data_IF_242270783516
#
_entry.id   IF_242270783516
#
_cell.length_a   1.000
_cell.length_b   1.000
_cell.length_c   1.000
_cell.angle_alpha   90.00
_cell.angle_beta   90.00
_cell.angle_gamma   90.00
#
_symmetry.space_group_name_H-M   'P 1'
#
loop_
_entity.id
_entity.type
_entity.pdbx_description
1 polymer ?
#
# COMPACT_ATOMS: atom_id res chain seq x y z
N UNK A 1 24.96 -60.77 23.84
CA UNK A 1 23.50 -60.53 23.37
C UNK A 1 23.33 -59.28 24.04
N UNK A 2 23.15 -58.03 23.45
CA UNK A 2 22.91 -56.98 23.95
C UNK A 2 21.73 -56.13 23.12
N UNK A 3 20.34 -55.55 23.62
CA UNK A 3 19.78 -55.30 22.82
C UNK A 3 19.87 -53.61 22.86
N UNK A 4 20.47 -53.48 21.91
CA UNK A 4 19.66 -51.71 21.37
C UNK A 4 18.26 -51.41 21.01
N UNK A 5 18.35 -50.79 22.18
CA UNK A 5 17.26 -50.06 22.59
C UNK A 5 16.91 -48.78 21.06
N UNK A 6 16.31 -48.67 20.32
CA UNK A 6 17.08 -47.64 19.76
C UNK A 6 15.74 -46.14 20.41
N UNK A 7 16.84 -45.62 20.78
CA UNK A 7 16.02 -43.91 20.60
C UNK A 7 15.06 -43.34 19.98
N UNK A 8 13.97 -43.36 19.95
CA UNK A 8 13.02 -42.33 19.09
C UNK A 8 13.25 -40.52 19.14
N UNK A 9 13.78 -40.19 18.10
CA UNK A 9 14.25 -38.88 18.26
C UNK A 9 12.85 -38.07 17.80
N UNK A 10 11.96 -37.69 19.71
CA UNK A 10 10.93 -37.06 18.40
C UNK A 10 11.41 -35.66 18.35
N UNK A 11 11.25 -34.83 17.08
CA UNK A 11 11.51 -34.07 16.07
C UNK A 11 10.53 -33.02 16.42
N UNK A 12 10.77 -31.95 17.54
CA UNK A 12 9.93 -30.75 18.07
C UNK A 12 10.28 -30.29 17.22
N UNK A 13 9.16 -29.97 16.30
CA UNK A 13 9.02 -28.88 15.36
C UNK A 13 8.57 -27.60 16.38
N UNK A 14 9.03 -26.79 16.53
CA UNK A 14 9.04 -24.89 17.08
C UNK A 14 8.56 -24.85 16.01
N UNK A 15 7.18 -24.57 16.22
CA UNK A 15 6.02 -23.79 15.44
C UNK A 15 6.79 -22.57 16.15
N UNK A 16 7.56 -21.88 15.22
CA UNK A 16 7.76 -20.43 15.46
C UNK A 16 6.26 -19.45 15.21
N UNK A 17 6.08 -19.18 16.47
CA UNK A 17 4.95 -17.94 16.20
C UNK A 17 5.47 -17.08 15.53
N UNK A 18 4.20 -16.93 14.49
CA UNK A 18 4.83 -15.56 13.35
C UNK A 18 5.35 -14.51 14.21
N UNK A 19 6.44 -13.91 13.97
CA UNK A 19 7.09 -12.76 15.07
C UNK A 19 6.49 -11.36 13.93
N UNK A 20 6.66 -10.73 14.68
CA UNK A 20 5.42 -9.07 14.19
C UNK A 20 7.10 -8.70 12.63
N UNK A 21 6.50 -7.89 11.95
CA UNK A 21 7.61 -7.22 11.06
C UNK A 21 8.85 -6.36 11.94
N UNK A 22 10.00 -6.02 11.49
CA UNK A 22 10.32 -5.23 12.01
C UNK A 22 9.10 -3.12 11.52
N UNK A 23 9.65 -2.87 12.78
CA UNK A 23 9.00 -1.54 13.40
C UNK A 23 7.59 -1.86 13.56
N UNK A 24 7.30 -3.39 13.63
CA UNK A 24 6.09 -3.40 14.50
C UNK A 24 5.96 -4.01 15.83
N UNK A 25 4.54 -4.14 16.29
CA UNK A 25 4.50 -4.60 17.72
C UNK A 25 3.65 -5.71 17.99
N UNK A 26 3.44 -6.73 18.18
CA UNK A 26 2.56 -7.55 18.29
C UNK A 26 1.47 -7.44 19.56
N UNK A 27 0.54 -7.31 19.18
CA UNK A 27 -1.09 -7.39 20.31
C UNK A 27 -0.58 -8.72 21.03
N UNK A 28 -0.02 -8.99 22.77
CA UNK A 28 -0.49 -9.81 23.40
C UNK A 28 -1.25 -10.65 23.40
N UNK A 29 -0.72 -12.06 23.05
CA UNK A 29 -1.74 -13.24 22.75
C UNK A 29 -2.97 -13.47 21.90
N UNK A 30 -2.24 -12.21 20.20
CA UNK A 30 -3.03 -12.38 19.75
C UNK A 30 -2.42 -12.62 18.64
N UNK A 31 -2.65 -12.92 17.28
CA UNK A 31 -1.84 -13.16 16.22
C UNK A 31 -1.94 -11.99 15.13
N UNK A 32 -2.25 -10.34 15.84
CA UNK A 32 -1.74 -9.25 15.09
C UNK A 32 -1.02 -8.74 15.48
N UNK A 33 -0.28 -7.51 14.21
CA UNK A 33 1.12 -7.13 14.69
C UNK A 33 -0.21 -5.44 14.41
N UNK A 34 0.33 -4.69 14.98
CA UNK A 34 0.29 -2.83 14.85
C UNK A 34 1.05 -2.07 14.42
N UNK A 35 1.44 -1.28 13.53
CA UNK A 35 2.36 -0.47 12.94
C UNK A 35 1.91 1.05 12.84
N UNK A 36 3.00 1.57 13.95
CA UNK A 36 2.33 2.53 13.72
C UNK A 36 3.28 3.52 12.84
N UNK A 37 2.40 4.19 11.70
CA UNK A 37 2.67 5.14 10.35
C UNK A 37 2.65 6.49 11.06
N UNK A 38 4.06 7.24 11.01
CA UNK A 38 4.16 8.23 11.63
C UNK A 38 3.77 9.34 10.79
N UNK A 39 4.10 8.98 9.36
CA UNK A 39 3.45 10.64 8.47
C UNK A 39 2.15 10.39 8.42
N UNK A 40 2.23 11.85 8.08
CA UNK A 40 0.34 12.22 8.23
C UNK A 40 -0.11 12.23 6.95
N UNK A 41 -1.49 11.60 7.17
CA UNK A 41 -2.34 11.42 6.00
C UNK A 41 -4.06 11.95 6.50
N UNK A 42 -4.44 12.60 5.15
CA UNK A 42 -6.11 12.34 5.61
C UNK A 42 -6.58 11.03 6.41
N UNK A 43 -8.13 11.15 6.72
CA UNK A 43 -7.91 9.50 7.71
C UNK A 43 -8.46 8.36 6.12
N UNK A 44 -9.03 8.79 4.94
CA UNK A 44 -9.05 8.20 3.84
C UNK A 44 -7.92 7.60 3.26
N UNK A 45 -7.06 7.66 3.41
CA UNK A 45 -5.91 7.79 3.25
C UNK A 45 -5.16 6.95 3.75
N UNK A 46 -5.08 7.54 4.86
CA UNK A 46 -4.98 5.83 6.12
C UNK A 46 -5.15 4.75 5.81
N UNK A 47 -6.63 4.38 5.84
CA UNK A 47 -6.78 3.64 5.60
C UNK A 47 -6.85 2.65 4.37
N UNK A 48 -7.10 3.37 3.01
CA UNK A 48 -6.39 2.61 1.69
C UNK A 48 -4.57 2.33 1.90
N UNK A 49 -4.22 2.97 3.06
CA UNK A 49 -2.04 2.73 2.84
C UNK A 49 -2.18 1.27 3.97
N UNK A 50 -3.08 1.11 5.25
CA UNK A 50 -3.19 0.17 5.83
C UNK A 50 -3.67 -1.22 5.16
N UNK A 51 -4.67 -1.09 4.32
CA UNK A 51 -5.29 -1.80 3.41
C UNK A 51 -3.76 -2.05 2.17
N UNK A 52 -3.22 -0.82 2.08
CA UNK A 52 -2.10 -1.71 0.42
C UNK A 52 -0.99 -2.54 1.55
N UNK A 53 -0.69 -2.74 2.91
CA UNK A 53 0.27 -3.36 3.42
C UNK A 53 -0.17 -4.36 3.88
N UNK A 54 -1.58 -5.07 3.44
CA UNK A 54 -2.29 -6.44 3.47
C UNK A 54 -3.32 -6.25 4.67
N UNK A 55 -3.20 -5.18 5.66
CA UNK A 55 -3.63 -4.75 6.77
C UNK A 55 -5.28 -4.15 6.88
N UNK A 56 -5.23 -3.53 7.64
CA UNK A 56 -6.14 -2.26 8.09
C UNK A 56 -6.02 -1.30 8.87
N UNK A 57 -6.64 -0.05 9.16
CA UNK A 57 -6.69 0.83 10.61
C UNK A 57 -7.00 0.16 11.35
N UNK A 58 -6.36 0.08 12.75
CA UNK A 58 -6.68 -0.09 14.03
C UNK A 58 -8.11 -0.15 14.41
N UNK A 59 -8.29 -1.89 15.01
CA UNK A 59 -9.69 -1.90 15.23
C UNK A 59 -9.59 -2.74 16.83
N UNK A 60 -9.96 -1.38 17.63
CA UNK A 60 -9.68 -1.91 19.30
C UNK A 60 -11.08 -2.24 19.98
N UNK A 61 -10.69 -3.69 20.13
CA UNK A 61 -11.95 -4.61 20.30
C UNK A 61 -12.16 -4.40 22.06
N UNK A 62 -11.10 -4.00 22.17
CA UNK A 62 -11.02 -4.54 24.12
C UNK A 62 -10.09 -3.53 24.98
N UNK A 63 -10.29 -3.29 26.19
CA UNK A 63 -9.48 -2.44 26.98
C UNK A 63 -8.04 -3.03 26.90
N UNK A 64 -7.34 -4.01 26.21
CA UNK A 64 -5.92 -4.53 26.56
C UNK A 64 -5.61 -4.01 25.55
N UNK A 65 -6.43 -4.25 24.41
CA UNK A 65 -5.76 -3.44 22.99
C UNK A 65 -5.46 -1.95 23.15
N UNK A 66 -6.60 -1.83 23.60
CA UNK A 66 -6.85 0.14 23.95
C UNK A 66 -5.36 0.28 25.06
N UNK A 67 -4.93 -0.09 25.66
CA UNK A 67 -4.00 0.04 26.73
C UNK A 67 -2.76 -0.46 25.80
N UNK A 68 -2.44 -1.49 24.95
CA UNK A 68 -1.53 -1.94 24.25
C UNK A 68 -1.23 -0.69 23.24
N UNK A 69 -2.01 -0.33 22.55
CA UNK A 69 -1.91 0.88 21.76
C UNK A 69 -1.14 2.20 22.03
N UNK A 70 -1.77 2.73 22.95
CA UNK A 70 -1.94 3.76 24.00
C UNK A 70 -0.19 3.50 24.28
N UNK A 71 0.31 2.25 24.65
CA UNK A 71 1.54 2.41 25.21
C UNK A 71 2.37 2.19 23.52
N UNK A 72 1.45 2.49 22.43
CA UNK A 72 2.76 2.83 21.25
C UNK A 72 2.81 3.99 20.92
N UNK A 73 2.01 5.28 21.44
CA UNK A 73 2.20 6.74 21.37
C UNK A 73 3.07 7.35 20.61
N UNK A 74 4.22 6.71 21.77
CA UNK A 74 4.92 7.76 21.73
C UNK A 74 6.51 7.35 20.44
N UNK A 75 5.87 6.52 19.48
CA UNK A 75 6.34 6.66 18.01
C UNK A 75 5.68 8.09 17.75
N UNK A 76 5.06 8.70 17.82
CA UNK A 76 4.40 9.77 17.50
C UNK A 76 4.92 11.38 17.82
N UNK A 77 5.79 10.97 19.07
CA UNK A 77 6.00 12.47 19.20
C UNK A 77 5.17 13.09 19.78
N UNK A 78 4.29 12.74 20.84
CA UNK A 78 2.88 13.53 21.11
C UNK A 78 1.50 13.66 20.12
N UNK A 79 2.06 13.30 18.88
CA UNK A 79 0.99 13.79 17.67
C UNK A 79 0.07 12.78 17.82
N UNK A 80 -1.36 13.29 18.37
CA UNK A 80 -2.65 11.59 18.04
C UNK A 80 -2.68 11.16 16.92
N UNK A 81 -2.67 10.03 16.71
CA UNK A 81 -3.03 9.20 15.55
C UNK A 81 -4.56 8.78 15.09
N UNK A 82 -4.61 8.78 13.98
CA UNK A 82 -6.17 7.91 13.40
C UNK A 82 -6.28 6.17 14.35
N UNK A 83 -7.15 6.06 14.54
CA UNK A 83 -7.44 4.46 15.05
C UNK A 83 -8.55 4.03 14.53
N UNK A 84 -8.65 4.10 13.33
CA UNK A 84 -9.44 3.33 12.24
C UNK A 84 -10.96 3.67 12.69
N UNK A 85 -11.48 5.12 13.36
CA UNK A 85 -13.18 4.65 13.36
C UNK A 85 -13.30 5.93 12.89
N UNK A 86 -14.58 6.26 11.98
CA UNK A 86 -15.68 6.86 11.66
C UNK A 86 -17.03 7.30 11.85
N UNK A 87 -17.13 8.38 11.51
CA UNK A 87 -18.76 8.49 12.00
C UNK A 87 -19.42 8.66 11.15
N UNK A 88 -20.25 7.91 10.73
CA UNK A 88 -21.35 8.16 9.35
C UNK A 88 -22.36 8.53 9.72
N UNK A 89 -22.83 8.93 8.00
CA UNK A 89 -24.31 10.03 8.14
C UNK A 89 -25.37 10.09 9.00
N UNK A 90 -25.66 8.72 9.23
CA UNK A 90 -26.54 8.05 10.31
C UNK A 90 -26.06 8.42 12.06
N UNK A 91 -24.81 9.49 11.90
CA UNK A 91 -24.50 9.07 13.24
C UNK A 91 -24.14 8.25 14.03
N UNK A 92 -23.90 6.89 13.47
CA UNK A 92 -22.69 6.03 14.15
C UNK A 92 -21.82 6.03 13.84
N UNK A 93 -20.82 5.61 15.03
CA UNK A 93 -19.40 5.43 14.87
C UNK A 93 -18.84 3.85 14.55
N UNK A 94 -17.98 3.96 13.47
CA UNK A 94 -17.87 2.15 12.97
C UNK A 94 -16.39 2.20 12.53
N UNK A 95 -15.50 1.47 12.17
CA UNK A 95 -14.58 0.56 12.06
C UNK A 95 -14.77 1.06 10.65
N UNK A 96 -13.34 1.03 10.03
CA UNK A 96 -13.08 1.36 8.32
C UNK A 96 -13.85 0.34 8.03
N UNK A 97 -14.12 -0.72 8.11
CA UNK A 97 -14.68 -2.19 7.62
C UNK A 97 -16.65 -1.66 7.49
N UNK A 98 -17.03 -0.98 8.34
CA UNK A 98 -17.92 -0.45 8.58
C UNK A 98 -19.18 -1.23 9.68
N UNK A 99 -17.93 -2.13 10.11
CA UNK A 99 -18.63 -2.75 11.31
C UNK A 99 -18.60 -1.90 12.83
N UNK A 100 -19.74 -2.07 13.41
CA UNK A 100 -19.48 -1.52 14.83
C UNK A 100 -18.80 -1.45 15.94
N UNK A 101 -18.63 -0.71 16.47
CA UNK A 101 -17.56 -0.17 17.73
C UNK A 101 -17.95 -1.51 18.68
N UNK A 102 -17.22 -2.17 18.87
CA UNK A 102 -17.42 -3.90 20.47
C UNK A 102 -16.84 -2.64 21.33
N UNK A 103 -16.04 -2.02 21.16
CA UNK A 103 -15.32 -1.38 22.47
C UNK A 103 -15.35 0.51 22.49
N UNK A 104 -15.38 1.11 23.33
CA UNK A 104 -15.31 2.43 23.30
C UNK A 104 -14.78 2.86 24.34
N UNK A 105 -13.85 4.30 23.94
CA UNK A 105 -13.33 4.83 25.22
C UNK A 105 -12.49 5.92 24.80
N UNK A 106 -13.64 6.77 24.86
CA UNK A 106 -13.70 8.40 24.59
C UNK A 106 -13.49 8.88 26.01
N UNK A 107 -12.40 9.96 25.50
CA UNK A 107 -12.51 11.08 27.08
C UNK A 107 -13.56 11.77 27.30
N UNK A 108 -13.88 12.15 28.71
CA UNK A 108 -14.38 13.00 29.13
C UNK A 108 -15.34 14.35 28.43
N UNK A 109 -16.39 14.23 27.47
CA UNK A 109 -16.78 15.54 26.73
C UNK A 109 -16.86 14.91 24.96
N UNK A 110 -15.96 13.66 24.98
CA UNK A 110 -16.49 13.24 23.47
C UNK A 110 -16.90 12.12 23.06
N UNK A 111 -17.17 12.01 22.04
CA UNK A 111 -17.25 12.76 21.03
C UNK A 111 -17.84 14.22 20.83
N UNK A 112 -17.19 15.19 20.31
CA UNK A 112 -17.54 16.44 20.30
C UNK A 112 -17.69 16.86 18.93
N UNK A 113 -19.26 16.70 18.80
CA UNK A 113 -19.94 17.00 17.83
C UNK A 113 -20.07 18.11 16.74
N UNK A 114 -19.60 19.37 17.44
CA UNK A 114 -19.82 20.98 17.24
C UNK A 114 -19.71 21.17 16.36
N UNK A 115 -18.81 20.88 15.15
CA UNK A 115 -18.34 20.51 13.91
C UNK A 115 -18.70 19.82 12.44
N UNK A 116 -19.26 20.19 11.17
CA UNK A 116 -19.46 19.37 10.13
C UNK A 116 -19.56 17.64 11.01
N UNK A 117 -20.30 17.28 9.43
CA UNK A 117 -20.67 16.02 9.36
C UNK A 117 -19.42 14.46 9.73
N UNK A 118 -18.68 14.91 9.30
CA UNK A 118 -17.34 14.39 8.77
C UNK A 118 -16.34 14.03 10.22
N UNK A 119 -16.47 13.08 10.83
CA UNK A 119 -15.61 12.99 11.91
C UNK A 119 -14.79 11.63 11.99
N UNK A 120 -13.75 12.04 12.72
CA UNK A 120 -13.11 10.05 12.92
C UNK A 120 -12.52 10.55 14.29
N UNK A 121 -12.01 9.32 14.76
CA UNK A 121 -11.51 9.05 16.09
C UNK A 121 -10.30 9.33 15.67
N UNK A 122 -9.45 9.85 17.07
CA UNK A 122 -8.01 10.03 17.28
C UNK A 122 -7.49 9.25 18.55
N UNK A 123 -6.26 8.90 19.05
CA UNK A 123 -5.69 8.49 20.46
C UNK A 123 -5.32 9.38 21.14
N UNK A 124 -5.40 10.03 21.92
CA UNK A 124 -4.82 11.10 23.17
C UNK A 124 -3.81 10.11 23.56
N UNK A 125 -2.46 11.29 23.12
CA UNK A 125 -1.49 10.35 23.54
C UNK A 125 -0.94 10.42 25.32
N UNK A 126 -1.31 11.12 25.95
CA UNK A 126 -1.50 11.80 27.26
C UNK A 126 -2.24 10.80 28.19
N UNK A 127 -3.69 10.38 27.57
CA UNK A 127 -4.72 9.74 28.40
C UNK A 127 -4.84 8.68 27.76
N UNK A 128 -4.47 8.12 26.82
CA UNK A 128 -5.23 6.65 26.14
C UNK A 128 -6.53 6.61 25.71
N UNK A 129 -7.00 7.88 25.63
CA UNK A 129 -8.53 8.08 25.69
C UNK A 129 -8.91 8.19 24.11
N UNK A 130 -9.91 8.19 23.73
CA UNK A 130 -10.50 8.79 21.95
C UNK A 130 -11.11 10.14 22.10
N UNK A 131 -10.83 10.60 20.79
CA UNK A 131 -11.30 12.10 20.62
C UNK A 131 -11.73 12.21 19.30
N UNK A 132 -12.61 13.16 19.15
CA UNK A 132 -13.76 13.37 17.94
C UNK A 132 -12.16 14.77 16.92
N UNK A 133 -12.14 14.39 15.90
CA UNK A 133 -11.75 15.45 14.83
C UNK A 133 -12.15 14.87 13.53
N UNK A 134 -12.00 16.43 12.87
CA UNK A 134 -12.20 16.29 11.14
C UNK A 134 -11.25 15.84 10.48
N UNK A 135 -12.11 14.56 9.95
CA UNK A 135 -11.65 13.32 9.21
C UNK A 135 -10.30 14.01 7.92
N UNK A 136 -10.70 15.32 7.33
CA UNK A 136 -9.72 15.84 6.69
C UNK A 136 -8.88 17.01 7.13
N UNK A 137 -8.70 16.44 8.52
CA UNK A 137 -7.05 16.56 9.53
C UNK A 137 -6.22 15.98 8.96
N UNK A 138 -4.66 16.21 8.51
CA UNK A 138 -3.43 15.15 8.43
C UNK A 138 -3.13 14.91 9.69
N UNK A 139 -3.48 13.43 9.90
CA UNK A 139 -2.56 12.93 10.90
C UNK A 139 -1.59 11.42 10.73
N UNK A 140 -1.41 11.32 11.87
CA UNK A 140 -0.54 10.03 11.31
C UNK A 140 -1.23 8.94 12.41
N UNK A 141 -1.02 7.97 11.54
CA UNK A 141 -2.15 6.02 12.13
C UNK A 141 -1.65 5.14 12.39
N UNK A 142 -2.41 4.50 12.80
CA UNK A 142 -2.08 3.11 13.00
C UNK A 142 -2.78 1.69 12.07
N UNK A 143 -1.62 1.31 11.52
CA UNK A 143 -2.33 0.09 10.56
C UNK A 143 -2.30 -1.12 11.60
N UNK A 144 -3.16 -2.11 11.03
CA UNK A 144 -3.35 -3.48 12.09
C UNK A 144 -3.05 -4.40 11.29
N UNK A 145 -2.63 -5.62 11.46
CA UNK A 145 -2.69 -7.04 10.47
C UNK A 145 -1.74 -8.12 11.19
N UNK A 146 -2.19 -9.68 10.45
CA UNK A 146 -1.69 -10.52 10.73
C UNK A 146 -0.39 -10.91 10.28
N UNK A 147 -0.09 -10.25 8.93
CA UNK A 147 1.24 -10.91 8.30
C UNK A 147 1.28 -8.97 7.50
N UNK A 148 0.94 -8.39 8.11
CA UNK A 148 1.87 -6.72 7.25
C UNK A 148 2.76 -6.80 6.70
N UNK A 149 2.80 -6.61 5.53
CA UNK A 149 3.73 -6.34 4.58
C UNK A 149 4.87 -5.51 4.44
N UNK A 150 5.54 -5.49 5.49
CA UNK A 150 6.44 -3.80 5.55
C UNK A 150 7.60 -5.39 5.07
N UNK A 151 7.59 -5.42 4.10
CA UNK A 151 8.45 -6.54 3.18
C UNK A 151 10.20 -5.66 3.43
N UNK A 152 11.07 -6.45 4.29
CA UNK A 152 12.44 -6.09 3.96
C UNK A 152 12.92 -7.36 3.01
N UNK A 153 12.05 -7.25 1.64
CA UNK A 153 12.25 -8.20 0.17
C UNK A 153 12.53 -7.10 -0.53
N UNK A 154 12.14 -6.21 -0.18
CA UNK A 154 12.01 -4.73 -1.27
C UNK A 154 13.06 -3.57 -0.84
N UNK A 155 13.80 -2.72 -1.68
CA UNK A 155 14.59 -1.85 -1.53
C UNK A 155 13.50 -0.98 -0.51
N UNK A 156 14.66 0.09 0.00
CA UNK A 156 13.59 1.40 0.41
C UNK A 156 12.78 1.61 -0.48
N UNK A 157 11.39 2.19 -0.48
CA UNK A 157 10.88 3.41 -1.14
C UNK A 157 9.77 2.43 -2.42
N UNK A 158 10.38 1.03 -2.22
CA UNK A 158 9.51 -0.22 -2.73
C UNK A 158 8.39 -0.75 -2.42
N UNK A 159 7.38 -1.05 -3.14
CA UNK A 159 6.34 -1.58 -2.53
C UNK A 159 5.90 -2.46 -3.36
N UNK A 160 6.10 -3.97 -1.83
CA UNK A 160 5.81 -5.09 -2.40
C UNK A 160 4.08 -5.56 -2.72
N UNK A 161 4.41 -6.34 -3.80
CA UNK A 161 3.34 -7.67 -4.12
C UNK A 161 3.19 -8.68 -3.92
N UNK A 162 2.83 -9.52 -3.29
CA UNK A 162 2.70 -10.95 -2.58
C UNK A 162 2.23 -11.85 -3.75
N UNK A 163 1.46 -11.46 -4.21
CA UNK A 163 0.77 -11.79 -4.93
C UNK A 163 1.74 -12.33 -6.62
N UNK A 164 2.91 -11.60 -7.14
CA UNK A 164 3.90 -12.13 -7.72
C UNK A 164 4.95 -12.28 -7.36
N UNK A 165 5.27 -12.19 -5.58
CA UNK A 165 6.44 -11.84 -5.38
C UNK A 165 7.53 -11.00 -5.63
N UNK A 166 6.59 -9.99 -6.40
CA UNK A 166 7.84 -8.65 -7.31
C UNK A 166 7.18 -7.55 -6.38
N UNK A 167 8.78 -6.23 -6.15
CA UNK A 167 8.77 -5.59 -5.89
C UNK A 167 8.28 -4.18 -6.67
N UNK A 168 8.24 -2.83 -6.77
CA UNK A 168 7.28 -2.36 -7.58
C UNK A 168 7.61 -0.57 -7.17
N UNK A 169 8.20 0.30 -7.89
CA UNK A 169 8.73 1.03 -7.94
C UNK A 169 7.76 2.36 -8.44
N UNK A 170 7.47 3.00 -8.16
CA UNK A 170 6.72 4.21 -8.95
C UNK A 170 8.11 5.74 -9.12
N UNK A 171 8.52 5.51 -10.03
CA UNK A 171 9.53 6.34 -10.53
C UNK A 171 8.20 8.51 -11.12
N UNK A 172 9.01 9.03 -9.79
CA UNK A 172 7.71 10.55 -9.70
C UNK A 172 9.00 11.20 -11.04
N UNK A 173 7.80 12.17 -11.21
CA UNK A 173 8.94 13.72 -11.99
C UNK A 173 10.01 14.43 -10.75
N UNK A 174 10.98 14.72 -11.46
CA UNK A 174 12.25 15.60 -11.04
C UNK A 174 11.68 17.02 -11.63
N UNK A 175 11.80 18.28 -10.74
CA UNK A 175 11.62 19.40 -11.20
C UNK A 175 12.98 20.06 -11.07
N UNK A 176 13.44 19.97 -12.14
CA UNK A 176 14.87 20.92 -12.75
C UNK A 176 14.12 22.49 -13.23
N UNK A 177 15.32 23.22 -12.36
CA UNK A 177 15.44 24.44 -11.67
C UNK A 177 14.28 25.06 -11.35
N UNK A 178 13.29 24.90 -10.76
CA UNK A 178 12.27 25.19 -10.30
C UNK A 178 11.09 25.45 -11.11
N UNK A 179 10.99 25.31 -12.62
CA UNK A 179 10.24 25.76 -13.48
C UNK A 179 9.76 24.71 -14.67
N UNK A 180 9.96 23.58 -14.83
CA UNK A 180 10.08 22.13 -15.86
C UNK A 180 10.02 21.17 -14.79
N UNK A 181 8.58 20.75 -14.84
CA UNK A 181 8.20 18.83 -14.52
C UNK A 181 8.86 18.28 -15.74
N UNK A 182 10.24 17.30 -15.26
CA UNK A 182 10.87 16.40 -16.37
C UNK A 182 9.60 14.87 -16.52
N UNK A 183 9.39 14.96 -17.89
CA UNK A 183 8.95 13.87 -17.80
C UNK A 183 9.59 12.85 -18.70
N UNK A 184 9.23 11.82 -18.50
CA UNK A 184 10.21 10.58 -19.15
C UNK A 184 8.80 10.15 -20.39
N UNK A 185 9.69 9.73 -21.39
CA UNK A 185 9.21 8.52 -22.54
C UNK A 185 8.87 6.94 -22.19
N UNK A 186 8.00 6.63 -22.44
CA UNK A 186 8.05 4.89 -22.29
C UNK A 186 9.87 4.29 -22.61
N UNK A 187 11.02 4.31 -23.52
CA UNK A 187 11.80 4.28 -23.39
C UNK A 187 12.45 4.31 -22.49
N UNK A 188 12.53 5.77 -22.27
CA UNK A 188 12.80 6.24 -20.74
C UNK A 188 12.87 5.30 -19.59
N UNK A 189 11.72 4.74 -19.26
CA UNK A 189 11.07 4.12 -18.32
C UNK A 189 11.42 2.67 -18.23
N UNK A 190 11.79 2.30 -19.83
CA UNK A 190 12.33 0.79 -19.77
C UNK A 190 14.40 1.09 -19.08
N UNK A 191 14.78 1.98 -19.99
CA UNK A 191 16.11 2.37 -19.79
C UNK A 191 16.23 2.49 -17.98
N UNK A 192 16.05 3.32 -17.56
CA UNK A 192 15.72 3.62 -16.14
C UNK A 192 15.29 2.49 -15.34
N UNK A 193 14.37 1.83 -15.35
CA UNK A 193 14.30 0.42 -14.55
C UNK A 193 15.61 -0.40 -14.64
N UNK A 194 16.08 -0.62 -15.77
CA UNK A 194 17.06 -1.25 -16.44
C UNK A 194 18.56 -0.78 -15.63
N UNK A 195 18.20 0.44 -15.73
CA UNK A 195 19.79 1.10 -14.79
C UNK A 195 19.72 0.67 -13.16
N UNK A 196 18.78 0.46 -12.83
CA UNK A 196 18.09 -0.14 -11.07
C UNK A 196 18.92 -1.22 -10.91
N UNK A 197 18.66 -2.42 -12.10
CA UNK A 197 18.69 -3.77 -11.47
C UNK A 197 18.84 -4.40 -13.15
N UNK A 198 19.54 -4.78 -13.06
CA UNK A 198 19.49 -6.12 -14.27
C UNK A 198 18.20 -6.97 -14.48
N UNK A 199 17.49 -7.25 -13.31
CA UNK A 199 16.70 -8.19 -13.38
C UNK A 199 14.87 -7.12 -13.23
N UNK A 200 15.22 -5.72 -13.23
CA UNK A 200 14.18 -4.43 -13.39
C UNK A 200 13.69 -4.21 -14.86
N UNK A 201 12.39 -4.55 -15.17
CA UNK A 201 11.58 -3.38 -16.10
C UNK A 201 11.07 -2.51 -15.89
N UNK A 202 10.23 -2.35 -16.97
CA UNK A 202 8.54 -1.56 -16.51
C UNK A 202 7.77 -2.62 -16.03
N UNK A 203 7.13 -2.40 -15.41
CA UNK A 203 5.64 -3.41 -14.38
C UNK A 203 4.98 -4.02 -15.85
N UNK A 204 5.28 -5.53 -15.68
CA UNK A 204 3.68 -6.02 -16.32
C UNK A 204 2.85 -6.87 -15.60
N UNK A 205 1.56 -6.92 -16.23
CA UNK A 205 0.54 -7.18 -15.81
C UNK A 205 -0.18 -8.44 -15.65
N UNK A 206 -0.09 -9.49 -15.09
CA UNK A 206 -0.71 -11.16 -14.74
C UNK A 206 -2.07 -11.12 -14.55
N UNK A 207 -2.78 -10.62 -14.04
CA UNK A 207 -3.87 -10.86 -12.72
C UNK A 207 -4.90 -9.59 -12.60
N UNK A 208 -6.28 -9.45 -12.05
CA UNK A 208 -7.02 -8.79 -11.91
C UNK A 208 -6.29 -7.85 -10.45
N UNK A 209 -5.84 -8.64 -9.57
CA UNK A 209 -4.86 -8.17 -8.15
C UNK A 209 -3.93 -7.71 -8.38
N UNK A 210 -3.55 -7.80 -9.24
CA UNK A 210 -1.89 -7.11 -9.51
C UNK A 210 -2.02 -5.88 -10.85
N UNK A 211 -2.83 -5.57 -11.23
CA UNK A 211 -3.58 -4.22 -12.13
C UNK A 211 -4.28 -3.68 -10.44
N UNK A 212 -5.04 -4.22 -10.08
CA UNK A 212 -5.85 -3.47 -9.12
C UNK A 212 -4.19 -2.78 -7.97
N UNK A 213 -3.57 -3.42 -7.64
CA UNK A 213 -2.38 -3.36 -6.77
C UNK A 213 -1.74 -2.05 -7.72
N UNK A 214 -1.25 -1.63 -9.22
CA UNK A 214 -0.98 -0.96 -10.16
C UNK A 214 -1.56 0.21 -9.70
N UNK A 215 -2.62 0.03 -9.77
CA UNK A 215 -3.58 1.61 -9.55
C UNK A 215 -3.55 1.64 -8.35
N UNK A 216 -3.92 1.08 -7.13
CA UNK A 216 -3.61 1.82 -6.01
C UNK A 216 -2.17 2.58 -5.55
N UNK A 217 -1.28 2.42 -6.30
CA UNK A 217 0.17 2.62 -6.15
C UNK A 217 0.25 4.22 -6.91
N UNK A 218 -0.13 4.26 -7.62
CA UNK A 218 -0.14 5.37 -8.65
C UNK A 218 -1.24 6.37 -7.82
N UNK A 219 -2.13 5.97 -7.59
CA UNK A 219 -3.32 6.91 -6.59
C UNK A 219 -2.50 6.95 -5.46
N UNK A 220 -2.13 6.76 -4.77
CA UNK A 220 -0.98 6.74 -3.32
C UNK A 220 -0.13 8.23 -3.52
N UNK A 221 -0.25 8.86 -4.32
CA UNK A 221 0.26 10.38 -5.24
C UNK A 221 -0.18 11.39 -5.10
N UNK A 222 -1.59 10.58 -5.38
CA UNK A 222 -2.53 11.77 -6.36
C UNK A 222 -3.79 11.89 -5.69
N UNK A 223 -4.46 12.15 -4.42
CA UNK A 223 -5.83 11.78 -3.91
C UNK A 223 -6.64 12.90 -4.79
N UNK A 224 -6.40 13.68 -5.58
CA UNK A 224 -7.09 14.49 -6.20
C UNK A 224 -7.35 14.82 -7.92
N UNK A 225 -8.35 14.71 -8.12
CA UNK A 225 -8.75 14.77 -9.40
C UNK A 225 -9.01 16.42 -10.11
N UNK A 226 -6.98 16.71 -10.87
CA UNK A 226 -7.47 17.29 -11.60
C UNK A 226 -7.91 17.45 -13.06
N UNK A 227 -8.46 18.59 -13.39
CA UNK A 227 -9.09 17.93 -14.42
C UNK A 227 -7.44 18.74 -15.70
N UNK A 228 -6.52 19.19 -15.44
CA UNK A 228 -5.43 19.61 -16.18
C UNK A 228 -4.88 18.61 -16.44
N UNK A 229 -4.14 18.76 -17.86
CA UNK A 229 -3.24 17.78 -18.71
C UNK A 229 -1.91 17.34 -18.05
N UNK A 230 -1.71 17.57 -17.29
CA UNK A 230 -0.62 17.60 -16.04
C UNK A 230 -1.34 15.92 -15.51
N UNK A 231 -2.46 15.34 -15.68
CA UNK A 231 -2.44 14.16 -14.94
C UNK A 231 -2.31 12.76 -15.87
N UNK A 232 -1.41 12.67 -16.44
CA UNK A 232 -0.54 11.75 -17.22
C UNK A 232 0.05 11.14 -16.24
N UNK A 233 -0.87 9.94 -15.96
CA UNK A 233 -0.22 9.00 -14.67
C UNK A 233 1.22 8.35 -14.92
N UNK A 234 1.26 6.51 -15.10
CA UNK A 234 2.46 5.66 -15.33
C UNK A 234 2.20 4.84 -16.38
N UNK A 235 3.44 5.21 -17.34
CA UNK A 235 3.93 3.77 -18.03
C UNK A 235 4.01 2.43 -17.01
N UNK A 236 3.52 1.47 -18.08
CA UNK A 236 3.31 0.30 -17.56
C UNK A 236 4.48 -0.59 -18.88
N UNK A 237 4.98 -1.62 -18.77
CA UNK A 237 5.66 -2.27 -19.98
C UNK A 237 4.96 -3.12 -20.63
N UNK A 238 3.55 -2.89 -21.32
CA UNK A 238 2.63 -3.34 -22.08
C UNK A 238 3.19 -2.52 -23.47
N UNK A 239 3.08 -3.06 -24.52
CA UNK A 239 3.12 -2.63 -26.15
C UNK A 239 2.43 -3.33 -26.51
N UNK A 240 1.87 -2.83 -27.66
CA UNK A 240 0.86 -3.80 -28.79
C UNK A 240 -0.71 -3.32 -28.80
N UNK A 241 -1.24 -4.05 -28.50
CA UNK A 241 -3.04 -4.05 -28.77
C UNK A 241 -3.47 -5.51 -28.04
N UNK A 242 -5.47 -5.36 -27.79
CA UNK A 242 -5.72 -5.88 -26.80
C UNK A 242 -5.85 -7.43 -27.89
N UNK A 243 -5.86 -7.74 -28.85
CA UNK A 243 -5.69 -9.37 -29.45
C UNK A 243 -3.90 -9.47 -29.38
N UNK A 244 -2.90 -8.83 -29.87
CA UNK A 244 -1.56 -9.05 -29.94
C UNK A 244 -0.55 -8.01 -29.16
N UNK A 245 -0.71 -8.45 -27.87
CA UNK A 245 0.63 -7.12 -26.68
C UNK A 245 1.53 -8.58 -26.34
N UNK A 246 2.76 -7.18 -26.10
CA UNK A 246 3.70 -7.58 -25.34
C UNK A 246 4.16 -7.48 -24.44
N UNK A 247 4.61 -7.31 -23.02
CA UNK A 247 5.37 -6.89 -22.19
C UNK A 247 6.87 -6.50 -22.32
N UNK A 248 7.57 -5.87 -22.00
CA UNK A 248 9.20 -5.23 -21.88
C UNK A 248 9.88 -5.96 -21.18
N UNK A 249 9.53 -6.84 -19.88
CA UNK A 249 10.16 -7.90 -19.52
C UNK A 249 10.10 -9.26 -19.99
N UNK A 250 9.53 -9.56 -21.24
CA UNK A 250 9.08 -10.78 -22.11
C UNK A 250 8.36 -11.87 -21.77
N UNK A 251 7.38 -11.77 -20.87
CA UNK A 251 6.34 -12.44 -19.99
C UNK A 251 5.38 -12.43 -20.72
N UNK A 252 4.37 -13.05 -20.78
CA UNK A 252 3.60 -13.67 -21.60
C UNK A 252 2.34 -12.48 -21.09
N UNK A 253 1.92 -12.59 -22.40
CA UNK A 253 0.46 -11.63 -22.68
C UNK A 253 -0.88 -12.62 -22.61
N UNK A 254 -1.37 -12.50 -20.81
CA UNK A 254 -1.74 -13.16 -20.45
C UNK A 254 -2.80 -12.70 -19.92
N UNK A 255 -2.93 -11.16 -19.44
CA UNK A 255 -4.06 -10.59 -18.87
C UNK A 255 -4.29 -9.16 -19.53
N UNK A 256 -5.77 -9.01 -20.01
CA UNK A 256 -6.35 -8.14 -20.17
C UNK A 256 -7.39 -7.58 -19.24
N UNK A 257 -7.40 -6.16 -18.96
CA UNK A 257 -8.42 -5.60 -18.25
C UNK A 257 -9.56 -5.55 -18.83
N UNK A 258 -10.40 -5.90 -18.13
CA UNK A 258 -12.11 -6.35 -19.01
C UNK A 258 -13.03 -5.23 -18.66
N UNK A 259 -12.01 -3.92 -18.53
CA UNK A 259 -13.29 -2.77 -18.08
C UNK A 259 -12.42 -1.99 -19.42
N UNK A 260 -11.40 -2.21 -20.07
CA UNK A 260 -11.23 -1.70 -21.61
C UNK A 260 -12.39 -1.80 -21.96
N UNK A 261 -13.12 -0.16 -22.55
CA UNK A 261 -13.83 -0.39 -24.06
C UNK A 261 -13.11 -0.58 -25.19
N UNK A 262 -13.69 -1.56 -26.11
CA UNK A 262 -12.98 -1.66 -27.59
C UNK A 262 -12.98 -0.42 -27.87
N UNK A 263 -11.64 -0.15 -28.57
CA UNK A 263 -11.07 0.94 -29.01
C UNK A 263 -10.54 0.33 -30.40
N UNK A 264 -10.72 1.14 -31.26
CA UNK A 264 -10.09 0.40 -32.68
C UNK A 264 -8.75 0.04 -32.88
N UNK A 265 -8.87 -0.72 -33.76
CA UNK A 265 -7.51 -1.47 -34.62
C UNK A 265 -6.14 -0.36 -34.61
N UNK A 266 -5.94 1.28 -35.02
CA UNK A 266 -5.44 1.96 -35.13
C UNK A 266 -4.67 1.99 -34.57
N UNK A 267 -4.39 1.92 -32.91
CA UNK A 267 -3.83 2.78 -32.01
C UNK A 267 -2.51 1.69 -31.87
N UNK A 268 -1.20 1.84 -32.52
CA UNK A 268 -0.43 1.42 -32.24
C UNK A 268 0.15 1.76 -30.67
N UNK A 269 0.35 1.04 -29.58
CA UNK A 269 0.91 1.23 -28.53
C UNK A 269 -0.17 1.66 -27.79
N UNK A 270 -0.15 0.84 -26.38
CA UNK A 270 -0.83 0.91 -25.18
C UNK A 270 0.16 1.50 -24.00
N UNK A 271 0.12 2.30 -23.48
CA UNK A 271 0.54 2.58 -22.10
C UNK A 271 -0.78 2.71 -21.32
N UNK A 272 -1.40 1.66 -20.80
CA UNK A 272 -1.99 1.28 -19.66
C UNK A 272 -1.28 3.00 -18.43
N UNK A 273 -1.83 3.43 -18.30
CA UNK A 273 -1.97 4.81 -17.08
C UNK A 273 -3.39 4.02 -16.19
N UNK A 274 -3.17 3.93 -15.36
CA UNK A 274 -3.83 3.88 -13.68
C UNK A 274 -4.11 5.56 -13.78
N UNK A 275 -5.22 6.00 -14.44
CA UNK A 275 -5.90 7.44 -14.47
C UNK A 275 -6.03 7.89 -12.71
N UNK A 276 -5.46 8.69 -12.72
CA UNK A 276 -5.51 9.97 -11.38
C UNK A 276 -6.76 9.76 -10.96
N UNK A 277 -8.29 9.82 -11.80
CA UNK A 277 -9.36 9.85 -11.65
C UNK A 277 -10.49 8.86 -12.08
N UNK A 278 -11.28 8.61 -11.66
CA UNK A 278 -13.23 8.11 -12.35
C UNK A 278 -12.44 7.22 -13.66
N UNK A 279 -11.69 6.46 -14.07
CA UNK A 279 -11.94 5.56 -14.69
C UNK A 279 -11.04 4.33 -14.15
N UNK A 280 -10.99 2.63 -13.42
CA UNK A 280 -9.80 1.86 -13.36
C UNK A 280 -10.00 0.99 -14.38
N UNK A 281 -9.53 1.95 -15.50
CA UNK A 281 -9.02 1.52 -17.08
C UNK A 281 -7.33 1.66 -17.35
N UNK A 282 -7.12 0.60 -17.88
CA UNK A 282 -5.96 0.86 -18.78
C UNK A 282 -6.57 2.52 -19.95
N UNK A 283 -5.97 3.16 -19.71
CA UNK A 283 -6.17 4.45 -20.97
C UNK A 283 -4.60 4.18 -22.40
N UNK A 284 -5.39 4.59 -23.66
CA UNK A 284 -4.46 4.30 -24.76
C UNK A 284 -3.79 5.34 -24.65
N UNK A 285 -2.22 5.44 -25.36
CA UNK A 285 -1.49 7.17 -25.55
C UNK A 285 -0.74 6.48 -26.44
N UNK A 286 -0.53 7.81 -27.78
CA UNK A 286 -0.07 7.10 -28.51
C UNK A 286 1.45 7.72 -28.14
N UNK A 287 2.44 6.98 -29.15
CA UNK A 287 3.97 6.63 -28.52
C UNK A 287 4.42 8.26 -28.52
N UNK A 288 5.43 8.75 -27.67
CA UNK A 288 5.30 10.11 -27.42
C UNK A 288 5.72 11.18 -27.64
N UNK A 289 3.61 11.19 -27.59
CA UNK A 289 2.68 12.61 -27.68
C UNK A 289 2.87 12.96 -26.49
N UNK A 290 3.06 12.49 -25.25
CA UNK A 290 2.87 13.02 -23.59
C UNK A 290 3.82 12.06 -23.08
N UNK A 291 4.33 13.54 -22.30
CA UNK A 291 5.29 12.18 -21.17
C UNK A 291 4.88 12.13 -19.88
N UNK A 292 4.99 11.05 -19.21
CA UNK A 292 4.67 10.63 -18.28
C UNK A 292 5.30 9.97 -16.86
N UNK A 293 5.19 9.34 -15.75
CA UNK A 293 5.92 8.65 -15.19
C UNK A 293 5.58 7.23 -15.36
N UNK A 294 6.52 6.26 -14.70
CA UNK A 294 6.88 5.06 -14.85
C UNK A 294 6.66 4.23 -13.47
N UNK A 295 6.05 2.72 -14.14
CA UNK A 295 6.21 1.74 -12.96
C UNK A 295 7.26 0.87 -13.33
N UNK A 296 8.03 0.61 -12.29
CA UNK A 296 9.48 -0.17 -12.27
C UNK A 296 8.74 -1.38 -11.35
N UNK A 297 9.37 -2.58 -11.95
CA UNK A 297 9.24 -4.14 -11.37
C UNK A 297 10.42 -4.99 -11.51
N UNK A 298 10.74 -5.26 -10.18
CA UNK A 298 11.64 -6.58 -10.15
C UNK A 298 11.16 -7.61 -9.06
N UNK A 299 11.94 -8.93 -9.28
CA UNK A 299 11.93 -9.70 -8.09
C UNK A 299 12.41 -9.42 -6.62
N UNK A 300 11.38 -9.88 -5.76
CA UNK A 300 12.09 -9.72 -4.14
C UNK A 300 13.30 -9.95 -3.67
N UNK A 301 13.52 -9.82 -3.15
CA UNK A 301 15.21 -9.90 -2.53
C UNK A 301 15.31 -11.52 -2.53
N UNK A 302 14.33 -11.86 -2.02
CA UNK A 302 14.46 -13.88 -1.99
C UNK A 302 14.24 -14.69 -3.29
N UNK A 303 14.21 -13.83 -4.50
CA UNK A 303 14.28 -14.29 -5.65
C UNK A 303 15.83 -14.43 -6.00
N UNK A 304 15.94 -12.50 -5.65
CA UNK A 304 17.63 -12.10 -6.09
C UNK A 304 18.81 -12.84 -5.84
N UNK A 305 18.44 -13.61 -4.71
CA UNK A 305 19.54 -14.22 -3.27
C UNK A 305 20.39 -12.95 -2.74
N UNK A 306 20.16 -11.93 -2.78
CA UNK A 306 20.35 -11.56 -1.76
C UNK A 306 20.03 -11.13 -0.33
N UNK A 307 20.14 -12.20 0.33
CA UNK A 307 19.90 -12.56 1.81
C UNK A 307 21.51 -11.75 2.06
N UNK A 308 20.88 -11.09 3.13
CA UNK A 308 21.62 -9.76 4.06
C UNK A 308 22.90 -10.41 4.49
N UNK A 309 24.05 -9.84 4.05
CA UNK A 309 25.45 -9.58 4.66
C UNK A 309 25.10 -8.75 5.85
N UNK A 310 25.32 -9.29 7.09
CA UNK A 310 25.06 -8.90 8.35
C UNK A 310 26.29 -7.79 8.53
N UNK A 311 25.85 -6.63 9.45
CA UNK A 311 26.56 -6.12 10.46
C UNK A 311 25.63 -6.15 11.18
#
# INVERSE_FOLDING_TARGET
MIPFRLLTLTLFVAVSAGSCPEGSYSIPNENICVFPMPDSQYYIDAVRRCLKIGGMTAKIANVFENGFISSLLFTFNGTAPYIGIERKSDNRWVYADGSPLTYQNWATGEPNLNSSTNFCALMDPGTGKWVSTDCFSTRPYLCTGKDLDVSTDCLDGWSYFRGTDSCYYLWNFTYVNGNSQSYYTWDDGVRNCKELSSSANLASIHSMAENDFLYDLVQTYYPTCSTLATDVGAWIGFTGNYKNGNWSDGSPFDFVDPNIQEIDDSYRWVISNVPACNYRRWSWMQENRFPARFICEMPSNHRLGLEKVGK
#
